data_IF_995305250875
#
_entry.id   IF_995305250875
#
_cell.length_a   1.000
_cell.length_b   1.000
_cell.length_c   1.000
_cell.angle_alpha   90.00
_cell.angle_beta   90.00
_cell.angle_gamma   90.00
#
_symmetry.space_group_name_H-M   'P 1'
#
loop_
_entity.id
_entity.type
_entity.pdbx_description
1 polymer ?
#
# COMPACT_ATOMS: atom_id res chain seq x y z
N UNK A 1 30.69 5.28 -15.41
CA UNK A 1 29.48 4.66 -15.08
C UNK A 1 29.73 3.08 -15.08
N UNK A 2 29.58 2.14 -14.73
CA UNK A 2 29.92 0.61 -15.09
C UNK A 2 28.55 -0.03 -14.58
N UNK A 3 28.69 -1.05 -14.72
CA UNK A 3 27.39 -2.39 -14.60
C UNK A 3 27.21 -2.59 -13.06
N UNK A 4 28.20 -2.40 -12.01
CA UNK A 4 28.20 -2.65 -10.62
C UNK A 4 27.54 -1.10 -10.19
N UNK A 5 28.16 0.26 -10.65
CA UNK A 5 27.65 1.42 -10.48
C UNK A 5 26.29 1.10 -10.49
N UNK A 6 25.53 0.99 -11.62
CA UNK A 6 23.89 0.93 -12.17
C UNK A 6 23.32 0.25 -11.06
N UNK A 7 24.01 -1.34 -10.61
CA UNK A 7 23.58 -1.93 -9.54
C UNK A 7 23.33 -1.47 -8.50
N UNK A 8 24.12 -1.32 -7.59
CA UNK A 8 24.56 -0.32 -6.35
C UNK A 8 23.31 0.64 -6.52
N UNK A 9 23.04 1.43 -7.73
CA UNK A 9 22.03 2.71 -7.33
C UNK A 9 20.66 2.36 -7.52
N UNK A 10 20.32 0.77 -8.41
CA UNK A 10 19.19 0.18 -8.13
C UNK A 10 18.95 -0.46 -6.46
N UNK A 11 19.68 -0.72 -5.71
CA UNK A 11 19.85 -1.11 -4.45
C UNK A 11 19.63 -0.36 -3.81
N UNK A 12 19.72 1.47 -4.45
CA UNK A 12 19.48 2.82 -2.96
C UNK A 12 18.26 2.87 -2.90
N UNK A 13 18.01 2.62 -4.87
CA UNK A 13 16.52 2.87 -5.16
C UNK A 13 15.35 2.07 -4.14
N UNK A 14 15.71 0.87 -4.73
CA UNK A 14 14.91 -0.14 -4.21
C UNK A 14 14.71 0.14 -2.23
N UNK A 15 15.53 0.26 -1.76
CA UNK A 15 15.71 0.81 0.11
C UNK A 15 14.86 2.07 0.11
N UNK A 16 14.50 2.96 -0.90
CA UNK A 16 13.63 4.58 -0.73
C UNK A 16 12.25 3.44 -1.05
N UNK A 17 11.82 2.73 -2.22
CA UNK A 17 10.72 2.61 -2.67
C UNK A 17 10.06 1.49 -1.18
N UNK A 18 10.81 0.87 -0.51
CA UNK A 18 10.57 -0.36 0.62
C UNK A 18 10.33 1.03 1.33
N UNK A 19 11.00 1.86 1.99
CA UNK A 19 10.30 3.00 2.91
C UNK A 19 8.93 3.86 2.65
N UNK A 20 9.19 4.08 1.07
CA UNK A 20 7.90 4.63 0.45
C UNK A 20 6.57 3.65 1.05
N UNK A 21 6.65 2.63 0.48
CA UNK A 21 5.89 1.54 0.65
C UNK A 21 5.21 1.31 2.17
N UNK A 22 5.76 1.22 2.82
CA UNK A 22 5.80 1.10 3.84
C UNK A 22 4.84 2.31 5.00
N UNK A 23 5.25 3.56 4.22
CA UNK A 23 4.52 4.68 4.97
C UNK A 23 3.63 4.81 4.43
N UNK A 24 3.34 4.78 2.70
CA UNK A 24 1.95 4.32 2.11
C UNK A 24 0.84 3.32 2.97
N UNK A 25 1.55 2.21 3.48
CA UNK A 25 0.90 1.51 4.19
C UNK A 25 0.41 1.60 5.37
N UNK A 26 1.46 2.32 6.33
CA UNK A 26 0.78 3.26 7.75
C UNK A 26 -0.25 3.88 7.22
N UNK A 27 -0.33 4.74 6.59
CA UNK A 27 -1.34 5.51 5.82
C UNK A 27 -2.81 4.62 5.68
N UNK A 28 -2.64 3.66 5.20
CA UNK A 28 -3.92 3.22 4.27
C UNK A 28 -4.09 1.79 6.00
N UNK A 29 -3.33 1.65 6.81
CA UNK A 29 -4.24 1.22 8.29
C UNK A 29 -4.67 1.84 8.95
N UNK A 30 -4.15 3.86 9.04
CA UNK A 30 -4.61 4.62 9.92
C UNK A 30 -6.27 4.82 9.22
N UNK A 31 -6.48 4.90 8.13
CA UNK A 31 -7.35 4.94 7.30
C UNK A 31 -8.72 3.69 8.08
N UNK A 32 -8.45 2.51 7.35
CA UNK A 32 -8.43 1.41 7.91
C UNK A 32 -9.36 1.44 9.38
N UNK A 33 -8.73 2.25 10.50
CA UNK A 33 -9.05 2.24 11.84
C UNK A 33 -9.95 3.03 11.85
N UNK A 34 -10.41 4.61 11.22
CA UNK A 34 -10.76 5.61 10.92
C UNK A 34 -12.19 4.63 10.29
N UNK A 35 -12.05 4.13 9.23
CA UNK A 35 -13.53 3.62 8.43
C UNK A 35 -14.19 2.61 9.36
N UNK A 36 -13.00 1.81 9.94
CA UNK A 36 -14.10 1.20 10.85
C UNK A 36 -14.73 1.45 12.63
N UNK A 37 -14.17 2.27 12.79
CA UNK A 37 -14.85 3.76 14.18
C UNK A 37 -16.09 4.07 13.37
N UNK A 38 -16.19 4.19 12.06
CA UNK A 38 -17.24 4.75 11.53
C UNK A 38 -18.40 3.83 10.76
N UNK A 39 -18.20 2.97 11.29
CA UNK A 39 -18.64 1.62 9.91
C UNK A 39 -18.87 2.06 8.47
N UNK A 40 -17.82 2.15 7.87
CA UNK A 40 -17.50 3.21 6.68
C UNK A 40 -16.89 1.56 6.06
N UNK A 41 -17.47 0.77 5.05
CA UNK A 41 -17.10 -0.41 4.07
C UNK A 41 -15.36 -0.10 4.09
N UNK A 42 -14.50 -1.34 4.11
CA UNK A 42 -13.20 -1.17 3.82
C UNK A 42 -13.10 -1.45 2.06
N UNK A 43 -13.84 -1.92 1.37
CA UNK A 43 -13.75 -1.77 -0.17
C UNK A 43 -14.82 -0.77 -0.49
N UNK A 44 -13.97 0.47 -1.69
CA UNK A 44 -14.04 1.72 -1.96
C UNK A 44 -13.47 1.81 -3.39
N UNK A 45 -14.47 0.93 -4.13
CA UNK A 45 -13.80 1.03 -5.99
C UNK A 45 -13.71 2.21 -6.50
N UNK A 46 -14.41 2.97 -6.39
CA UNK A 46 -14.06 4.40 -6.66
C UNK A 46 -12.98 5.36 -5.87
N UNK A 47 -12.15 5.17 -4.87
CA UNK A 47 -11.58 5.54 -4.52
C UNK A 47 -10.11 4.78 -4.49
N UNK A 48 -10.04 3.05 -4.94
CA UNK A 48 -9.28 3.16 -5.71
C UNK A 48 -9.19 3.37 -7.16
N UNK A 49 -9.41 3.89 -8.49
CA UNK A 49 -9.80 4.07 -9.36
C UNK A 49 -9.27 5.54 -9.32
N UNK A 50 -9.46 6.32 -8.40
CA UNK A 50 -8.89 7.59 -8.04
C UNK A 50 -7.45 7.28 -8.10
N UNK A 51 -6.96 6.33 -6.93
CA UNK A 51 -5.56 6.26 -6.38
C UNK A 51 -4.64 5.83 -7.91
N UNK A 52 -5.19 5.30 -8.74
CA UNK A 52 -4.97 4.55 -10.14
C UNK A 52 -4.51 6.02 -11.20
N UNK A 53 -5.45 6.39 -11.55
CA UNK A 53 -5.24 7.67 -12.14
C UNK A 53 -4.57 8.71 -11.91
N UNK A 54 -4.28 8.81 -10.66
CA UNK A 54 -3.51 10.13 -10.36
C UNK A 54 -1.89 9.36 -10.04
N UNK A 55 -1.74 7.82 -10.01
CA UNK A 55 -0.51 7.69 -10.34
C UNK A 55 -0.19 7.55 -12.01
N UNK A 56 -1.17 7.21 -13.09
CA UNK A 56 -1.00 7.43 -14.21
C UNK A 56 -1.10 8.90 -14.00
N UNK A 57 -1.69 9.95 -14.11
CA UNK A 57 -1.30 11.49 -14.26
C UNK A 57 0.05 11.63 -14.13
N UNK A 58 0.55 11.35 -12.50
CA UNK A 58 2.17 11.73 -12.06
C UNK A 58 3.12 10.91 -13.08
N UNK A 59 2.80 9.71 -14.05
CA UNK A 59 3.95 9.27 -14.60
C UNK A 59 4.55 9.73 -15.32
N UNK A 60 5.86 10.22 -14.92
CA UNK A 60 6.35 11.24 -16.08
C UNK A 60 7.94 10.28 -16.48
N UNK A 61 7.87 8.79 -16.13
CA UNK A 61 9.20 8.31 -15.96
C UNK A 61 8.82 7.27 -17.53
N UNK A 62 9.92 6.68 -17.54
CA UNK A 62 10.20 5.59 -18.97
C UNK A 62 9.15 4.18 -18.76
N UNK A 63 8.30 4.16 -18.10
CA UNK A 63 7.45 3.31 -17.97
C UNK A 63 6.16 4.11 -18.61
N UNK A 64 5.07 2.38 -19.30
CA UNK A 64 3.94 2.94 -19.60
C UNK A 64 3.12 3.03 -18.05
N UNK A 65 2.06 3.83 -18.82
CA UNK A 65 0.15 4.14 -17.31
C UNK A 65 -0.01 2.76 -17.44
N UNK A 66 0.04 1.72 -18.31
CA UNK A 66 -0.11 0.49 -18.04
C UNK A 66 0.44 0.33 -17.28
N UNK A 67 1.51 -0.20 -17.47
CA UNK A 67 3.17 -0.27 -16.11
C UNK A 67 2.78 0.22 -14.94
N UNK A 68 2.78 1.15 -14.39
CA UNK A 68 2.32 2.00 -13.60
C UNK A 68 0.87 1.43 -13.03
N UNK A 69 -0.19 1.86 -13.63
CA UNK A 69 -1.55 1.14 -13.01
C UNK A 69 -1.08 -0.72 -12.52
N UNK A 70 -0.46 -1.40 -13.63
CA UNK A 70 -0.26 -2.81 -12.93
C UNK A 70 0.50 -2.89 -11.41
N UNK A 71 1.14 -1.96 -11.16
CA UNK A 71 2.31 -1.91 -10.08
C UNK A 71 1.39 -1.30 -8.76
N UNK A 72 0.41 -0.43 -9.23
CA UNK A 72 -0.46 0.01 -7.97
C UNK A 72 -1.74 -0.72 -7.39
N UNK A 73 -2.62 -1.16 -8.58
CA UNK A 73 -3.06 -2.32 -8.33
C UNK A 73 -2.79 -3.15 -7.28
N UNK A 74 -1.01 -3.67 -7.70
CA UNK A 74 -0.35 -4.87 -6.44
C UNK A 74 -0.48 -3.79 -4.97
N UNK A 75 0.03 -2.98 -5.20
CA UNK A 75 0.37 -2.04 -3.60
C UNK A 75 -1.25 -1.65 -3.35
N UNK A 76 -2.26 -1.56 -3.70
CA UNK A 76 -3.59 -1.18 -3.13
C UNK A 76 -3.86 -3.12 -2.88
N UNK A 77 -4.10 -4.13 -3.30
CA UNK A 77 -4.32 -5.48 -3.00
C UNK A 77 -3.31 -5.95 -1.53
N UNK A 78 -2.27 -5.10 -1.23
CA UNK A 78 -1.02 -5.67 -0.22
C UNK A 78 -1.72 -4.56 0.86
N UNK A 79 -1.75 -3.66 0.59
CA UNK A 79 -2.45 -2.01 1.56
C UNK A 79 -4.13 -3.37 2.23
N UNK A 80 -4.76 -3.29 1.27
CA UNK A 80 -6.19 -4.12 2.05
C UNK A 80 -5.67 -5.36 2.51
N UNK A 81 -4.99 -6.14 2.35
CA UNK A 81 -4.41 -7.51 3.17
C UNK A 81 -4.01 -7.41 4.02
N UNK A 82 -3.02 -6.05 4.66
CA UNK A 82 -2.68 -5.48 5.74
C UNK A 82 -3.59 -5.17 6.70
N UNK A 83 -5.05 -4.27 5.77
CA UNK A 83 -5.90 -3.75 7.02
C UNK A 83 -6.91 -4.46 7.58
N UNK A 84 -6.80 -6.08 6.11
CA UNK A 84 -7.90 -6.73 7.23
C UNK A 84 -7.15 -7.91 7.91
N UNK A 85 -5.70 -8.13 7.79
CA UNK A 85 -5.10 -8.64 9.27
C UNK A 85 -4.87 -7.75 10.23
N UNK A 86 -4.55 -6.66 10.09
CA UNK A 86 -4.74 -5.63 11.68
C UNK A 86 -5.92 -6.14 12.03
N UNK A 87 -7.15 -5.97 11.33
CA UNK A 87 -9.18 -5.81 11.94
C UNK A 87 -9.00 -7.39 12.65
N UNK A 88 -8.81 -8.37 11.71
CA UNK A 88 -8.86 -9.44 12.70
C UNK A 88 -7.77 -9.72 13.57
N UNK A 89 -6.77 -9.48 13.83
CA UNK A 89 -5.73 -9.41 15.14
C UNK A 89 -6.44 -8.74 16.17
N UNK A 90 -6.92 -7.81 16.24
CA UNK A 90 -7.72 -6.70 17.20
C UNK A 90 -8.38 -7.89 18.32
N UNK A 91 -9.12 -8.69 17.35
CA UNK A 91 -10.44 -9.87 17.89
C UNK A 91 -10.00 -10.90 18.85
N UNK A 92 -8.53 -11.18 18.59
CA UNK A 92 -7.86 -12.34 19.05
C UNK A 92 -7.69 -12.06 20.66
N UNK A 93 -7.61 -10.63 20.93
CA UNK A 93 -6.81 -10.62 22.22
C UNK A 93 -7.97 -9.78 23.60
N UNK A 94 -9.64 -9.98 23.46
CA UNK A 94 -10.26 -9.81 24.23
C UNK A 94 -11.24 -10.73 24.61
N UNK A 95 -10.25 -12.12 23.55
CA UNK A 95 -10.95 -13.56 24.91
C UNK A 95 -10.39 -13.92 25.67
N UNK A 96 -9.75 -13.74 26.39
CA UNK A 96 -8.67 -14.42 27.33
C UNK A 96 -8.33 -14.10 28.55
N UNK A 97 -9.17 -13.52 29.18
CA UNK A 97 -9.12 -13.07 30.78
C UNK A 97 -10.63 -13.13 31.55
N UNK A 98 -10.85 -14.34 31.56
CA UNK A 98 -11.97 -15.15 32.79
C UNK A 98 -11.72 -16.25 33.30
N UNK A 99 -10.84 -17.04 33.68
CA UNK A 99 -10.92 -17.87 34.35
C UNK A 99 -10.11 -17.76 36.40
#
# INVERSE_FOLDING_TARGET
>A
MNLADWRRRIDELDKKLVELLNERSRCALEIGKLKQAQNIPLYQPERENEVLENAEHNNSGPLTDAAIRRLFERIIDEARAAERDAMHSGDRHEKGGNE
#
